data_IF_088000011896
#
_entry.id   IF_088000011896
#
_cell.length_a   1.000
_cell.length_b   1.000
_cell.length_c   1.000
_cell.angle_alpha   90.00
_cell.angle_beta   90.00
_cell.angle_gamma   90.00
#
_symmetry.space_group_name_H-M   'P 1'
#
loop_
_entity.id
_entity.type
_entity.pdbx_description
1 polymer ?
#
# COMPACT_ATOMS: atom_id res chain seq x y z
N UNK A 1 -6.01 -30.19 15.87
CA UNK A 1 -7.39 -31.02 16.61
C UNK A 1 -6.10 -31.80 17.37
N UNK A 2 -6.31 -32.94 17.77
CA UNK A 2 -5.79 -34.52 18.19
C UNK A 2 -5.73 -35.00 17.15
N UNK A 3 -5.72 -34.64 16.13
CA UNK A 3 -5.42 -35.61 14.88
C UNK A 3 -4.31 -34.51 13.78
N UNK A 4 -3.37 -33.81 14.27
CA UNK A 4 -2.77 -32.96 14.07
C UNK A 4 -2.98 -31.77 13.01
N UNK A 5 -4.61 -31.94 11.68
CA UNK A 5 -4.83 -31.15 11.04
C UNK A 5 -4.55 -29.83 10.70
N UNK A 6 -4.28 -29.62 12.05
CA UNK A 6 -4.12 -27.75 12.17
C UNK A 6 -2.85 -27.52 12.44
N UNK A 7 -1.66 -28.43 12.73
CA UNK A 7 -0.45 -28.20 12.82
C UNK A 7 0.47 -27.29 12.07
N UNK A 8 0.91 -26.24 13.03
CA UNK A 8 1.97 -25.34 12.49
C UNK A 8 1.02 -24.49 11.91
N UNK A 9 -0.42 -24.23 11.69
CA UNK A 9 -0.87 -23.09 11.72
C UNK A 9 -1.11 -22.53 12.78
N UNK A 10 -0.54 -20.48 12.02
CA UNK A 10 -0.51 -19.42 13.34
C UNK A 10 -1.12 -18.37 12.75
N UNK A 11 -2.24 -17.87 13.78
CA UNK A 11 -2.90 -16.41 13.00
C UNK A 11 -2.46 -15.48 13.73
N UNK A 12 -1.64 -14.68 12.19
CA UNK A 12 -0.43 -13.41 12.13
C UNK A 12 -1.50 -12.81 12.66
N UNK A 13 -2.73 -12.21 12.20
CA UNK A 13 -3.47 -11.12 11.84
C UNK A 13 -4.82 -11.32 11.66
N UNK A 14 -5.68 -10.44 11.90
CA UNK A 14 -6.86 -9.89 11.70
C UNK A 14 -7.53 -8.59 11.91
N UNK A 15 -8.74 -8.24 11.02
CA UNK A 15 -9.41 -6.64 10.75
C UNK A 15 -10.42 -7.61 10.93
N UNK A 16 -11.58 -7.20 11.92
CA UNK A 16 -12.62 -7.39 12.34
C UNK A 16 -13.12 -8.58 11.63
N UNK A 17 -13.29 -8.84 10.16
CA UNK A 17 -13.86 -9.58 9.68
C UNK A 17 -13.39 -10.81 8.60
N UNK A 18 -11.86 -10.13 8.67
CA UNK A 18 -10.48 -11.19 8.24
C UNK A 18 -9.55 -11.88 8.98
N UNK A 19 -9.04 -13.09 9.08
CA UNK A 19 -8.11 -13.90 9.11
C UNK A 19 -7.02 -13.97 8.41
N UNK A 20 -5.98 -13.68 8.74
CA UNK A 20 -4.50 -13.98 8.18
C UNK A 20 -3.52 -14.93 8.81
N UNK A 21 -3.45 -16.60 8.39
CA UNK A 21 -2.73 -17.60 8.78
C UNK A 21 -1.48 -18.05 8.42
N UNK A 22 -0.82 -18.00 9.39
CA UNK A 22 0.84 -18.72 8.64
C UNK A 22 0.93 -19.88 8.57
N UNK A 23 1.02 -20.58 7.36
CA UNK A 23 0.92 -21.86 6.76
C UNK A 23 2.50 -22.05 6.40
N UNK A 24 3.67 -22.66 7.35
CA UNK A 24 5.03 -22.37 7.29
C UNK A 24 5.05 -23.67 6.00
N UNK A 25 6.15 -24.09 5.19
CA UNK A 25 6.88 -25.09 4.69
C UNK A 25 5.57 -25.81 3.68
N UNK A 26 4.23 -25.16 3.67
CA UNK A 26 3.63 -25.85 2.25
C UNK A 26 3.22 -24.81 1.23
N UNK A 27 2.97 -25.04 0.27
CA UNK A 27 2.75 -24.85 -1.25
C UNK A 27 1.82 -24.02 -1.85
N UNK A 28 1.33 -23.34 -2.59
CA UNK A 28 0.27 -22.55 -2.79
C UNK A 28 -0.81 -23.43 -2.80
N UNK A 29 -0.76 -24.65 -3.80
CA UNK A 29 -2.03 -25.85 -3.80
C UNK A 29 -2.95 -26.19 -2.55
N UNK A 30 -1.83 -26.54 -1.42
CA UNK A 30 -1.86 -26.89 0.05
C UNK A 30 -2.50 -26.10 0.71
N UNK A 31 -2.10 -24.34 0.19
CA UNK A 31 -2.63 -23.51 1.10
C UNK A 31 -4.05 -23.74 0.94
N UNK A 32 -4.40 -23.39 -0.42
CA UNK A 32 -5.91 -23.54 -0.95
C UNK A 32 -6.41 -24.56 -0.37
N UNK A 33 -6.22 -25.80 -0.47
CA UNK A 33 -6.82 -27.13 0.30
C UNK A 33 -6.78 -26.84 1.45
N UNK A 34 -5.91 -26.40 2.11
CA UNK A 34 -6.12 -26.10 4.30
C UNK A 34 -6.93 -25.26 3.97
N UNK A 35 -7.48 -23.88 3.12
CA UNK A 35 -8.06 -23.00 3.73
C UNK A 35 -9.48 -23.19 3.39
N UNK A 36 -9.50 -23.69 2.07
CA UNK A 36 -11.09 -24.43 2.01
C UNK A 36 -11.55 -25.26 2.94
N UNK A 37 -10.74 -26.58 3.43
CA UNK A 37 -11.20 -27.17 4.60
C UNK A 37 -11.12 -26.24 5.70
N UNK A 38 -10.34 -25.56 6.39
CA UNK A 38 -10.62 -24.80 7.45
C UNK A 38 -11.67 -23.38 7.54
N UNK A 39 -12.06 -23.02 6.16
CA UNK A 39 -13.43 -22.27 5.95
C UNK A 39 -14.36 -22.94 6.09
N UNK A 40 -14.56 -24.30 5.49
CA UNK A 40 -15.58 -25.37 5.83
C UNK A 40 -16.21 -25.60 7.50
N UNK A 41 -14.76 -26.07 7.86
CA UNK A 41 -15.10 -26.47 9.53
C UNK A 41 -15.16 -25.10 10.30
N UNK A 42 -15.00 -24.00 10.15
CA UNK A 42 -15.31 -22.97 11.37
C UNK A 42 -17.09 -22.57 10.39
N UNK A 43 -17.27 -22.64 9.35
CA UNK A 43 -18.90 -22.65 9.05
C UNK A 43 -19.59 -23.51 9.74
N UNK A 44 -19.06 -24.59 9.81
CA UNK A 44 -20.05 -25.50 10.31
C UNK A 44 -19.96 -25.42 11.80
N UNK A 45 -19.15 -24.91 12.45
CA UNK A 45 -19.25 -24.57 13.95
C UNK A 45 -20.35 -23.38 14.21
N UNK A 46 -20.83 -22.71 13.01
CA UNK A 46 -21.45 -21.35 13.38
C UNK A 46 -22.86 -21.73 12.65
N UNK A 47 -23.85 -20.68 13.43
CA UNK A 47 -25.08 -20.90 12.93
C UNK A 47 -25.26 -20.03 11.94
N UNK A 48 -25.94 -20.35 10.72
CA UNK A 48 -26.70 -19.89 9.38
C UNK A 48 -27.15 -18.51 10.00
N UNK A 49 -27.05 -17.69 8.91
CA UNK A 49 -26.18 -17.47 7.85
C UNK A 49 -24.73 -17.37 7.60
N UNK A 50 -24.03 -17.18 8.83
CA UNK A 50 -22.45 -16.87 9.08
C UNK A 50 -21.89 -17.84 8.31
N UNK A 51 -21.14 -17.83 6.97
CA UNK A 51 -19.93 -18.36 6.61
C UNK A 51 -18.70 -17.48 6.26
N UNK A 52 -17.48 -18.72 6.75
CA UNK A 52 -16.38 -18.15 6.11
C UNK A 52 -15.93 -18.55 5.32
N UNK A 53 -15.56 -17.48 4.55
CA UNK A 53 -14.89 -17.79 2.97
C UNK A 53 -12.92 -17.85 2.73
N UNK A 54 -12.66 -18.92 2.21
CA UNK A 54 -11.44 -18.72 1.48
C UNK A 54 -11.35 -17.36 0.61
N UNK A 55 -10.87 -15.99 0.48
CA UNK A 55 -10.24 -15.38 -0.46
C UNK A 55 -9.80 -15.07 -1.18
N UNK A 56 -8.17 -15.37 -0.72
CA UNK A 56 -6.88 -15.48 -1.17
C UNK A 56 -5.77 -16.19 -0.78
N UNK A 57 -4.78 -16.47 -1.11
CA UNK A 57 -3.41 -17.14 -0.81
C UNK A 57 -2.01 -15.96 -0.86
N UNK A 58 -1.65 -15.73 -0.21
CA UNK A 58 -0.23 -15.16 -0.39
C UNK A 58 1.30 -16.09 -0.63
N UNK A 59 1.67 -15.82 -1.17
CA UNK A 59 3.19 -16.26 -1.66
C UNK A 59 4.25 -15.20 -1.26
N UNK A 60 4.13 -14.65 0.11
CA UNK A 60 5.26 -13.99 0.57
C UNK A 60 4.26 -12.12 0.93
N UNK A 61 4.09 -12.14 2.23
CA UNK A 61 3.69 -10.98 2.70
C UNK A 61 4.57 -9.98 3.51
N UNK A 62 4.19 -8.89 3.68
CA UNK A 62 4.44 -7.83 4.16
C UNK A 62 3.47 -6.91 5.30
N UNK A 63 3.64 -7.74 6.71
CA UNK A 63 2.51 -6.79 7.32
C UNK A 63 3.19 -5.38 8.15
N UNK A 64 3.32 -4.55 8.12
CA UNK A 64 3.74 -3.38 8.73
C UNK A 64 3.05 -3.02 9.74
N UNK A 65 1.72 -2.84 9.78
CA UNK A 65 0.88 -2.16 11.21
C UNK A 65 -0.80 -2.79 10.23
N UNK A 66 -1.41 -2.48 11.49
CA UNK A 66 -2.91 -2.72 11.50
C UNK A 66 -3.33 -1.43 10.12
N UNK A 67 -4.05 -2.53 8.91
CA UNK A 67 -4.43 -1.63 7.50
C UNK A 67 -3.31 -1.40 6.78
N UNK A 68 -2.26 -1.93 7.17
CA UNK A 68 -0.70 -1.75 6.74
C UNK A 68 -0.31 -2.38 6.04
N UNK A 69 -0.22 -3.40 5.01
CA UNK A 69 -0.17 -4.33 4.20
C UNK A 69 0.31 -4.84 3.16
N UNK A 70 1.57 -5.59 2.51
CA UNK A 70 1.48 -6.13 0.92
C UNK A 70 2.08 -7.54 0.71
N UNK A 71 1.50 -8.34 -0.43
CA UNK A 71 2.38 -9.09 -0.92
C UNK A 71 1.59 -9.81 -2.25
N UNK A 72 2.09 -10.79 -2.90
CA UNK A 72 1.90 -11.74 -3.74
C UNK A 72 1.26 -12.43 -3.43
N UNK A 73 -0.59 -12.46 -4.22
CA UNK A 73 -1.36 -12.61 -3.97
C UNK A 73 -2.36 -13.86 -5.38
N UNK A 74 -3.01 -14.95 -4.35
CA UNK A 74 -3.45 -16.01 -5.59
C UNK A 74 -4.58 -15.67 -5.40
N UNK A 75 -6.23 -15.19 -6.27
CA UNK A 75 -7.28 -15.93 -6.11
C UNK A 75 -8.18 -17.19 -5.89
N UNK A 76 -7.02 -18.18 -6.82
CA UNK A 76 -7.10 -19.58 -7.17
C UNK A 76 -6.04 -20.38 -7.10
N UNK A 77 -6.02 -21.39 -7.02
CA UNK A 77 -5.26 -22.84 -6.76
C UNK A 77 -4.59 -22.76 -9.00
N UNK A 78 -5.13 -22.56 -9.55
CA UNK A 78 -5.20 -22.76 -10.99
C UNK A 78 -4.39 -21.31 -11.65
N UNK A 79 -4.26 -20.27 -10.94
CA UNK A 79 -3.73 -19.27 -11.01
C UNK A 79 -1.96 -19.27 -11.64
N UNK A 80 -1.78 -18.83 -12.25
CA UNK A 80 -0.41 -19.29 -12.55
C UNK A 80 0.71 -18.40 -11.89
N UNK A 81 0.55 -16.97 -12.28
CA UNK A 81 1.16 -15.42 -11.72
C UNK A 81 0.83 -14.97 -10.49
N UNK A 82 1.10 -15.09 -9.60
CA UNK A 82 0.89 -13.71 -8.41
C UNK A 82 0.31 -12.62 -8.81
N UNK A 83 -0.51 -11.53 -7.87
CA UNK A 83 -0.84 -9.89 -8.49
C UNK A 83 -0.04 -10.07 -7.11
N UNK A 84 0.41 -8.45 -7.12
CA UNK A 84 0.70 -7.88 -6.34
C UNK A 84 -0.37 -7.12 -5.52
N UNK A 85 -0.74 -7.19 -4.12
CA UNK A 85 -1.75 -6.77 -3.83
C UNK A 85 -0.95 -5.69 -2.14
N UNK A 86 -1.65 -4.58 -2.41
CA UNK A 86 -0.99 -3.41 -1.34
C UNK A 86 -2.53 -2.81 -0.79
N UNK A 87 -2.19 -2.71 0.67
CA UNK A 87 -2.95 -2.06 1.27
C UNK A 87 -2.66 -1.00 2.59
N UNK A 88 -3.13 0.44 1.65
CA UNK A 88 -2.91 1.43 3.38
C UNK A 88 -1.46 2.16 2.80
N UNK A 89 -0.38 0.99 2.25
CA UNK A 89 0.74 1.41 1.87
C UNK A 89 0.93 2.55 1.23
N UNK A 90 2.46 2.58 1.10
CA UNK A 90 2.34 4.50 0.15
C UNK A 90 2.01 4.32 -1.41
N UNK A 91 2.07 3.04 -2.17
CA UNK A 91 1.77 2.77 -3.47
C UNK A 91 0.55 2.85 -3.82
N UNK A 92 -0.42 3.27 -2.58
CA UNK A 92 -1.63 2.75 -3.34
C UNK A 92 -2.98 4.17 -2.65
N UNK A 93 -1.28 4.99 -1.79
CA UNK A 93 -1.71 6.72 -1.10
C UNK A 93 -1.40 7.56 -2.26
N UNK A 94 -3.20 8.31 -2.71
CA UNK A 94 -3.41 9.29 -3.73
C UNK A 94 -2.14 10.90 -3.30
N UNK A 95 -1.79 10.80 -1.99
CA UNK A 95 -0.94 11.88 -1.44
C UNK A 95 0.64 11.62 -1.59
N UNK A 96 0.79 10.35 -2.43
CA UNK A 96 2.44 10.39 -3.21
C UNK A 96 2.60 10.93 -4.07
N UNK A 97 3.72 10.89 -5.38
CA UNK A 97 3.82 11.03 -6.41
C UNK A 97 3.96 9.85 -7.06
N UNK A 98 3.74 9.97 -8.35
CA UNK A 98 3.78 8.89 -9.30
C UNK A 98 4.87 7.87 -9.21
N UNK A 99 6.37 8.41 -8.96
CA UNK A 99 7.59 8.04 -8.48
C UNK A 99 7.67 7.09 -7.69
N UNK A 100 7.20 7.60 -6.43
CA UNK A 100 6.89 6.71 -5.03
C UNK A 100 6.40 5.76 -5.24
N UNK A 101 5.15 5.80 -5.66
CA UNK A 101 4.07 4.75 -6.40
C UNK A 101 4.99 3.46 -6.78
N UNK A 102 5.44 4.17 -7.62
CA UNK A 102 5.82 3.36 -8.71
C UNK A 102 7.14 2.50 -8.06
N UNK A 103 8.72 2.88 -7.86
CA UNK A 103 9.78 3.34 -7.19
C UNK A 103 9.05 2.30 -6.17
N UNK A 104 8.21 2.30 -4.92
CA UNK A 104 7.90 1.16 -4.03
C UNK A 104 7.79 -0.28 -4.29
N UNK A 105 6.58 -0.03 -4.97
CA UNK A 105 5.78 -0.96 -5.77
C UNK A 105 6.64 -2.49 -6.35
N UNK A 106 7.51 -1.90 -7.12
CA UNK A 106 8.38 -2.11 -8.16
C UNK A 106 9.57 -3.09 -6.94
N UNK A 107 10.72 -2.16 -5.92
CA UNK A 107 11.16 -2.55 -4.90
C UNK A 107 10.46 -3.63 -4.09
N UNK A 108 9.07 -3.98 -3.39
CA UNK A 108 8.63 -4.75 -2.91
C UNK A 108 8.43 -6.01 -3.74
N UNK A 109 7.82 -6.03 -4.76
CA UNK A 109 7.84 -6.65 -5.97
C UNK A 109 9.18 -7.87 -6.21
N UNK A 110 10.20 -6.93 -6.28
CA UNK A 110 11.87 -7.54 -6.37
C UNK A 110 12.20 -7.90 -5.14
N UNK A 111 11.66 -7.79 -3.27
CA UNK A 111 11.60 -8.35 -2.58
C UNK A 111 11.24 -9.70 -2.40
N UNK A 112 10.30 -10.02 -2.61
CA UNK A 112 9.12 -11.18 -3.01
C UNK A 112 9.43 -11.84 -3.86
N UNK A 113 10.17 -11.95 -5.00
CA UNK A 113 10.59 -12.48 -6.31
C UNK A 113 12.23 -13.07 -6.52
N UNK A 114 12.75 -11.78 -5.73
CA UNK A 114 14.52 -12.16 -5.75
C UNK A 114 15.41 -11.60 -4.75
N UNK A 115 14.88 -11.48 -3.74
CA UNK A 115 15.15 -11.08 -2.20
C UNK A 115 15.28 -9.81 -2.47
N UNK A 116 15.95 -9.09 -1.09
CA UNK A 116 16.68 -8.00 -0.64
C UNK A 116 17.29 -7.25 -1.80
N UNK A 117 18.28 -8.43 -1.54
CA UNK A 117 19.59 -7.59 -2.59
C UNK A 117 19.07 -7.13 -4.20
N UNK A 118 18.43 -7.67 -4.91
CA UNK A 118 18.08 -7.40 -6.13
C UNK A 118 16.91 -5.59 -5.82
N UNK A 119 16.14 -5.63 -4.65
CA UNK A 119 15.47 -4.65 -4.61
C UNK A 119 16.95 -3.52 -4.19
N UNK A 120 17.47 -3.71 -3.27
CA UNK A 120 18.67 -2.68 -3.34
C UNK A 120 18.98 -2.23 -4.26
N UNK A 121 19.51 -3.09 -5.20
CA UNK A 121 19.90 -2.81 -7.07
C UNK A 121 19.37 -1.33 -7.38
N UNK A 122 17.88 -2.30 -7.70
CA UNK A 122 16.92 -1.21 -8.29
C UNK A 122 16.40 -0.34 -7.32
N UNK A 123 16.60 -0.03 -6.50
CA UNK A 123 16.85 1.38 -5.36
C UNK A 123 17.65 2.04 -5.80
N UNK A 124 19.10 1.56 -5.56
CA UNK A 124 19.97 2.67 -6.29
C UNK A 124 20.25 2.76 -8.07
N UNK A 125 19.83 2.42 -8.82
CA UNK A 125 19.44 2.73 -10.02
C UNK A 125 18.46 3.49 -10.11
N UNK A 126 17.15 3.41 -9.39
CA UNK A 126 15.97 4.86 -9.04
C UNK A 126 16.87 6.27 -8.64
N UNK A 127 17.99 5.63 -8.12
CA UNK A 127 18.08 6.79 -7.10
C UNK A 127 19.15 7.68 -7.92
N UNK A 128 20.10 6.64 -8.82
CA UNK A 128 20.53 7.57 -9.90
C UNK A 128 19.94 8.67 -10.82
N UNK A 129 18.93 7.65 -11.29
CA UNK A 129 17.90 8.55 -12.49
C UNK A 129 17.39 10.07 -11.74
N UNK A 130 17.08 10.09 -10.33
CA UNK A 130 16.74 11.06 -9.29
C UNK A 130 17.87 12.28 -9.49
N UNK A 131 18.94 11.51 -9.09
CA UNK A 131 20.26 12.73 -8.41
C UNK A 131 20.45 13.09 -10.26
N UNK A 132 20.68 12.37 -11.57
CA UNK A 132 20.75 12.75 -12.79
C UNK A 132 19.94 14.44 -13.27
N UNK A 133 18.98 13.86 -12.35
CA UNK A 133 17.70 14.73 -13.20
C UNK A 133 17.06 14.18 -14.59
N UNK A 134 16.93 13.29 -14.68
CA UNK A 134 17.06 12.64 -16.35
C UNK A 134 15.28 12.32 -16.27
N UNK A 135 14.53 12.41 -15.16
CA UNK A 135 12.82 11.88 -14.41
C UNK A 135 12.37 13.68 -15.16
N UNK A 136 10.98 13.17 -15.40
CA UNK A 136 10.14 14.40 -15.91
C UNK A 136 9.78 15.19 -14.63
N UNK A 137 9.29 16.25 -14.70
CA UNK A 137 8.95 16.83 -13.08
C UNK A 137 7.33 16.06 -12.67
N UNK A 138 6.78 15.68 -14.22
CA UNK A 138 5.55 14.99 -13.62
C UNK A 138 5.70 14.20 -13.14
N UNK A 139 6.32 12.88 -12.70
CA UNK A 139 7.02 12.28 -11.85
C UNK A 139 6.80 12.19 -10.79
N UNK A 140 6.99 13.41 -10.30
CA UNK A 140 7.36 14.47 -8.24
C UNK A 140 6.25 15.01 -8.17
N UNK A 141 5.24 15.09 -9.36
CA UNK A 141 3.64 15.90 -8.74
C UNK A 141 3.14 14.92 -7.54
N UNK A 142 2.85 16.23 -6.54
CA UNK A 142 2.09 15.21 -5.33
C UNK A 142 0.28 16.19 -5.48
N UNK A 143 -0.38 15.87 -4.65
CA UNK A 143 -1.58 16.15 -5.03
C UNK A 143 -2.29 16.12 -3.07
N UNK A 144 -2.75 17.49 -2.88
CA UNK A 144 -2.95 18.04 -1.28
C UNK A 144 -4.37 18.38 -1.71
N UNK A 145 -5.20 17.54 -0.91
CA UNK A 145 -6.79 17.84 -0.78
C UNK A 145 -7.47 19.04 -0.09
N UNK A 146 -7.86 19.90 -0.36
CA UNK A 146 -8.00 21.08 0.10
C UNK A 146 -9.29 21.50 0.78
N UNK A 147 -9.45 21.75 2.00
CA UNK A 147 -9.64 22.23 3.09
C UNK A 147 -10.56 23.61 3.47
N UNK A 148 -11.69 23.66 3.65
CA UNK A 148 -12.36 25.39 4.02
C UNK A 148 -11.68 25.63 5.27
N UNK A 149 -11.34 24.56 6.38
CA UNK A 149 -11.13 25.20 7.37
C UNK A 149 -9.88 23.75 7.86
N UNK A 150 -8.93 23.96 7.63
CA UNK A 150 -7.93 23.22 8.64
C UNK A 150 -7.70 23.42 10.30
N UNK A 151 -7.14 22.48 10.97
CA UNK A 151 -6.89 21.90 12.35
C UNK A 151 -5.66 22.64 12.38
N UNK A 152 -5.38 23.14 13.66
CA UNK A 152 -3.85 24.56 13.50
C UNK A 152 -3.70 25.15 13.02
N UNK A 153 -3.11 26.41 13.61
CA UNK A 153 -2.57 27.57 13.50
C UNK A 153 -2.41 28.32 12.49
N UNK A 154 -1.69 29.39 12.16
CA UNK A 154 -2.02 29.99 11.36
C UNK A 154 -1.54 29.48 9.50
N UNK A 155 -0.87 28.69 9.86
CA UNK A 155 -0.21 27.77 8.75
C UNK A 155 -0.57 26.49 8.86
N UNK A 156 -1.39 26.60 7.42
CA UNK A 156 -1.85 25.43 7.05
C UNK A 156 -1.16 24.08 6.42
N UNK A 157 -1.20 23.57 6.15
CA UNK A 157 -0.53 22.46 5.27
C UNK A 157 -0.19 23.25 3.54
N UNK A 158 0.81 22.51 3.02
CA UNK A 158 1.02 23.03 1.68
C UNK A 158 0.30 23.65 0.61
N UNK A 159 -0.85 22.41 0.51
CA UNK A 159 -1.86 22.94 -0.46
C UNK A 159 -2.97 23.81 -0.04
N UNK A 160 -3.22 24.32 1.51
CA UNK A 160 -3.91 25.50 1.86
C UNK A 160 -3.04 26.67 1.68
N UNK A 161 -1.65 26.97 2.05
CA UNK A 161 -1.18 27.89 1.09
C UNK A 161 -1.01 28.53 -0.46
N UNK A 162 -0.91 27.20 -0.91
CA UNK A 162 -0.94 27.05 -2.09
C UNK A 162 -2.32 27.45 -2.96
N UNK A 163 -3.49 27.63 -2.29
CA UNK A 163 -5.14 27.78 -2.50
C UNK A 163 -5.17 28.93 -2.34
N UNK A 164 -4.50 29.76 -1.48
CA UNK A 164 -4.24 31.03 -0.85
C UNK A 164 -4.05 31.46 -2.38
N UNK A 165 -2.56 31.43 -2.37
CA UNK A 165 -1.62 32.15 -3.06
C UNK A 165 -2.90 31.98 -4.63
N UNK A 166 -3.27 31.24 -5.12
CA UNK A 166 -3.33 31.03 -6.47
C UNK A 166 -4.62 32.06 -6.56
N UNK A 167 -5.79 32.01 -5.18
CA UNK A 167 -7.08 32.90 -5.22
C UNK A 167 -6.68 34.44 -5.08
N UNK A 168 -5.05 34.88 -4.48
CA UNK A 168 -4.48 36.16 -4.19
C UNK A 168 -4.12 36.89 -5.61
N UNK A 169 -3.66 35.60 -6.56
CA UNK A 169 -3.14 36.76 -8.05
C UNK A 169 -4.30 36.13 -8.86
N UNK A 170 -5.55 35.48 -8.73
CA UNK A 170 -6.29 35.60 -9.91
C UNK A 170 -7.76 34.62 -8.85
N UNK A 171 -8.75 35.71 -8.44
CA UNK A 171 -9.78 35.63 -7.78
C UNK A 171 -10.70 34.03 -8.99
N UNK A 172 -10.24 34.15 -10.14
CA UNK A 172 -10.99 32.59 -10.95
C UNK A 172 -10.18 31.32 -10.68
N UNK A 173 -9.03 31.21 -9.89
CA UNK A 173 -8.60 30.36 -9.57
C UNK A 173 -9.31 30.15 -8.08
N UNK A 174 -10.11 30.19 -7.61
CA UNK A 174 -10.29 29.89 -6.20
C UNK A 174 -10.29 27.79 -5.87
N UNK A 175 -10.05 27.45 -5.37
CA UNK A 175 -9.77 26.45 -5.37
C UNK A 175 -11.25 25.92 -4.14
N UNK A 176 -11.73 24.27 -5.20
CA UNK A 176 -12.93 24.38 -4.03
C UNK A 176 -12.51 23.65 -2.83
N UNK A 177 -13.16 23.43 -1.96
CA UNK A 177 -13.78 22.25 -0.84
C UNK A 177 -13.62 21.12 -1.44
N UNK A 178 -12.54 20.23 -0.66
CA UNK A 178 -12.72 18.78 -1.45
C UNK A 178 -11.54 18.66 -2.62
N UNK A 179 -11.16 19.90 -3.30
CA UNK A 179 -10.44 19.60 -4.68
C UNK A 179 -9.33 19.53 -4.03
N UNK A 180 -8.41 18.85 -5.31
CA UNK A 180 -6.89 18.12 -4.93
C UNK A 180 -6.45 19.06 -5.86
N UNK A 181 -5.27 19.91 -5.33
CA UNK A 181 -4.17 20.84 -5.50
C UNK A 181 -3.14 20.21 -5.93
N UNK A 182 -2.58 19.88 -7.39
CA UNK A 182 -1.09 19.68 -7.88
C UNK A 182 -0.30 20.31 -7.61
N UNK A 183 0.93 20.23 -6.67
CA UNK A 183 2.07 21.29 -6.59
C UNK A 183 3.36 20.04 -6.76
N UNK A 184 4.45 20.23 -6.63
CA UNK A 184 5.99 20.20 -6.58
C UNK A 184 6.36 20.74 -5.27
N UNK A 185 7.55 20.22 -4.62
CA UNK A 185 8.66 20.95 -3.66
C UNK A 185 9.99 21.36 -4.43
N UNK A 186 9.86 22.21 -4.43
CA UNK A 186 11.27 23.34 -5.33
C UNK A 186 12.31 23.51 -4.40
N UNK A 187 13.72 23.12 -4.31
CA UNK A 187 14.16 23.43 -3.46
C UNK A 187 14.86 24.93 -3.46
N UNK A 188 14.53 25.66 -2.94
CA UNK A 188 15.19 27.17 -3.23
C UNK A 188 16.87 27.33 -2.09
N UNK A 189 17.81 28.00 -2.59
CA UNK A 189 19.23 28.09 -1.77
C UNK A 189 19.17 28.34 -1.02
N UNK A 190 19.55 28.43 0.12
CA UNK A 190 19.44 29.08 1.66
C UNK A 190 18.03 28.83 2.28
N UNK A 191 17.11 27.70 2.24
CA UNK A 191 16.06 27.91 2.72
C UNK A 191 15.59 26.36 3.43
N UNK A 192 15.46 26.36 4.58
CA UNK A 192 15.32 24.70 4.95
C UNK A 192 13.83 25.01 5.45
N UNK A 193 13.18 23.68 4.68
CA UNK A 193 12.04 23.14 4.79
C UNK A 193 11.70 22.46 5.68
N UNK A 194 10.65 22.57 6.26
CA UNK A 194 10.63 21.08 7.17
C UNK A 194 9.39 20.79 6.76
N UNK A 195 9.17 19.66 6.33
CA UNK A 195 8.06 18.69 5.57
C UNK A 195 7.16 18.30 7.27
#
# INVERSE_FOLDING_TARGET
DTNGRWTNAEVLYGDTDSLFIRLPGRSISEAFSFGEEFCQAVTESNPPPVQLKLEKVYAGSLLQTKKKYCGMMYESATQKRPIFEAKGIETVRKDQCALTQRVLRNALISVFERGVHAAREYLNEQWALIHSGSLPVSEFVLTGRVRSRYRGGKIGPVQAALARRLAEIDPGRVVRHKERLPYVIVASPGMKFRL
#
